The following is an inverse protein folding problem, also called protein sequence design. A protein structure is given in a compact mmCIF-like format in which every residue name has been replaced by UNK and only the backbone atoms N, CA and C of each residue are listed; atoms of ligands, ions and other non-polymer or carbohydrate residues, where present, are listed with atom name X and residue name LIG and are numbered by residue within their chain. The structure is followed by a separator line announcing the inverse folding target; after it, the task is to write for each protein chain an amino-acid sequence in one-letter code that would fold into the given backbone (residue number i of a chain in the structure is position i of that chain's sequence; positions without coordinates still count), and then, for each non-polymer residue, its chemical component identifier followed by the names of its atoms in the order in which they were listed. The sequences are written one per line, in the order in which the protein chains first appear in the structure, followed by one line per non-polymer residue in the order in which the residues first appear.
data_IF_007883944850
#
_entry.id   IF_007883944850
#
_cell.length_a   1.000
_cell.length_b   1.000
_cell.length_c   1.000
_cell.angle_alpha   90.00
_cell.angle_beta   90.00
_cell.angle_gamma   90.00
#
_symmetry.space_group_name_H-M   'P 1'
#
loop_
_entity.id
_entity.type
_entity.pdbx_description
1 polymer ?
#
# COMPACT_ATOMS: atom_id res chain seq x y z
N UNK A 1 2.82 4.22 17.89
CA UNK A 1 4.19 3.86 17.76
C UNK A 1 3.97 3.65 16.16
N UNK A 2 4.22 4.57 15.04
CA UNK A 2 3.73 4.61 13.88
C UNK A 2 5.19 3.60 13.01
N UNK A 3 4.70 2.84 11.93
CA UNK A 3 5.72 2.00 11.09
C UNK A 3 6.13 3.16 10.31
N UNK A 4 7.48 3.18 9.94
CA UNK A 4 8.36 3.75 8.88
C UNK A 4 8.91 3.31 8.31
N UNK A 5 8.86 2.94 6.72
CA UNK A 5 9.91 1.97 6.34
C UNK A 5 10.95 2.55 5.79
N UNK A 6 12.38 1.79 6.39
CA UNK A 6 13.79 2.33 5.87
C UNK A 6 13.70 2.38 4.17
N UNK A 7 12.94 1.61 3.38
CA UNK A 7 13.42 1.34 1.95
C UNK A 7 11.67 1.55 0.87
N UNK A 8 12.00 2.63 0.01
CA UNK A 8 10.71 2.25 -0.37
C UNK A 8 10.90 1.89 -1.99
N UNK A 9 10.25 1.17 -2.59
CA UNK A 9 9.76 0.72 -3.65
C UNK A 9 8.78 1.02 -4.98
N UNK A 10 9.22 1.80 -5.44
CA UNK A 10 8.20 2.33 -6.81
C UNK A 10 7.53 1.11 -7.61
N UNK A 11 6.36 1.31 -7.58
CA UNK A 11 5.35 0.80 -8.64
C UNK A 11 4.81 1.91 -9.76
N UNK A 12 4.66 1.43 -11.05
CA UNK A 12 4.08 2.51 -12.12
C UNK A 12 3.69 1.78 -12.73
N UNK A 13 2.36 2.00 -13.52
CA UNK A 13 0.84 1.48 -14.39
C UNK A 13 0.43 0.38 -13.87
N UNK A 14 0.42 -0.89 -14.56
CA UNK A 14 -0.24 -1.56 -14.17
C UNK A 14 -0.20 -2.11 -12.62
N UNK A 15 0.77 -2.44 -12.61
CA UNK A 15 1.43 -2.50 -10.79
C UNK A 15 0.88 -1.97 -10.17
N UNK A 16 1.26 -0.30 -10.21
CA UNK A 16 0.43 0.38 -9.26
C UNK A 16 -1.29 0.06 -9.26
N UNK A 17 -1.82 0.33 -10.23
CA UNK A 17 -3.03 0.09 -10.11
C UNK A 17 -3.40 -1.55 -9.28
N UNK A 18 -3.11 -2.52 -9.87
CA UNK A 18 -2.97 -3.83 -8.91
C UNK A 18 -2.71 -3.57 -7.28
N UNK A 19 -1.47 -3.08 -6.58
CA UNK A 19 -1.08 -2.81 -5.74
C UNK A 19 -2.32 -1.36 -5.04
N UNK A 20 -2.97 -0.53 -5.52
CA UNK A 20 -3.84 0.77 -4.81
C UNK A 20 -5.01 -0.47 -4.78
N UNK A 21 -5.96 -1.77 -5.71
CA UNK A 21 -6.91 -1.95 -5.48
C UNK A 21 -6.36 -3.25 -3.91
N UNK A 22 -5.28 -3.87 -3.70
CA UNK A 22 -4.89 -4.23 -2.92
C UNK A 22 -4.72 -3.42 -1.58
N UNK A 23 -4.28 -3.11 -1.28
CA UNK A 23 -4.50 -1.44 -0.51
C UNK A 23 -5.87 -1.20 0.30
N UNK A 24 -6.61 -0.74 -0.66
CA UNK A 24 -8.17 -0.64 -1.01
C UNK A 24 -9.27 -1.51 -0.23
N UNK A 25 -8.57 -3.40 -0.79
CA UNK A 25 -9.24 -4.16 -0.14
C UNK A 25 -8.98 -4.55 1.40
N UNK A 26 -7.50 -4.59 1.46
CA UNK A 26 -7.25 -4.58 3.00
C UNK A 26 -7.90 -3.67 4.00
N UNK A 27 -8.10 -2.44 3.28
CA UNK A 27 -8.89 -1.13 4.06
C UNK A 27 -9.67 -1.19 4.38
N UNK A 28 -10.79 -2.12 3.70
CA UNK A 28 -12.11 -2.56 3.75
C UNK A 28 -12.75 -3.43 4.51
N UNK A 29 -11.83 -4.14 5.12
CA UNK A 29 -11.54 -5.60 5.90
C UNK A 29 -12.11 -5.03 7.45
N UNK A 30 -12.99 -5.18 7.72
CA UNK A 30 -13.51 -5.03 9.82
C UNK A 30 -12.40 -5.06 10.17
N UNK A 31 -11.61 -6.00 10.35
CA UNK A 31 -10.53 -6.60 11.28
C UNK A 31 -9.16 -6.31 10.83
N UNK A 32 -9.15 -5.05 9.98
CA UNK A 32 -7.70 -4.53 10.00
C UNK A 32 -8.07 -2.99 10.34
N UNK A 33 -6.90 -2.73 11.48
CA UNK A 33 -6.25 -2.12 12.21
C UNK A 33 -6.05 -0.61 11.11
N UNK A 34 -4.52 -1.09 11.01
CA UNK A 34 -3.98 0.08 9.55
C UNK A 34 -3.24 -0.94 9.20
N UNK A 35 -3.15 -0.36 7.61
CA UNK A 35 -1.87 -0.73 7.01
C UNK A 35 -0.75 0.10 6.71
N UNK A 36 0.42 -0.63 6.74
CA UNK A 36 1.96 -0.05 6.50
C UNK A 36 2.27 -0.22 5.11
N UNK A 37 3.06 0.32 3.84
CA UNK A 37 3.41 -0.20 2.89
C UNK A 37 4.47 0.23 2.44
N UNK A 38 5.76 0.37 2.08
CA UNK A 38 6.72 1.07 1.63
C UNK A 38 6.44 0.95 0.14
N UNK A 39 5.31 0.64 -0.48
CA UNK A 39 5.01 0.82 -1.88
C UNK A 39 5.29 2.39 -2.48
N UNK A 40 5.96 3.36 -2.69
CA UNK A 40 5.59 4.32 -3.45
C UNK A 40 4.74 4.02 -4.71
N UNK A 41 3.61 5.13 -5.14
CA UNK A 41 2.64 4.92 -6.25
C UNK A 41 2.91 5.71 -6.36
N UNK A 42 3.27 5.74 -8.03
CA UNK A 42 3.38 6.67 -9.13
C UNK A 42 2.56 6.96 -10.17
N UNK A 43 1.32 8.02 -10.29
CA UNK A 43 0.52 7.85 -10.94
C UNK A 43 0.78 7.78 -12.70
#
# INVERSE_FOLDING_TARGET
VVMKPQNEVSFVGDDAIKMQKLLDALENLDDVQEVFTNAVIEE
#
